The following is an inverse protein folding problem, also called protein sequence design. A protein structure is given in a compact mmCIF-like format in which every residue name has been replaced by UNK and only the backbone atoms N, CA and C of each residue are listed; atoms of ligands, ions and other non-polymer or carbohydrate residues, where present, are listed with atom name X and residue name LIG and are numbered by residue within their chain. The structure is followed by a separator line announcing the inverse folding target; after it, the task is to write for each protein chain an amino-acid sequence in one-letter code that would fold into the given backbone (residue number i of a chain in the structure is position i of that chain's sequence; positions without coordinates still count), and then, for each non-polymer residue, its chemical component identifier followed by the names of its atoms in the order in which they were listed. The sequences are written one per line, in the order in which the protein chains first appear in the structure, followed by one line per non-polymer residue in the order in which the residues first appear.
data_IF_085083744715
#
_entry.id   IF_085083744715
#
_cell.length_a   1.000
_cell.length_b   1.000
_cell.length_c   1.000
_cell.angle_alpha   90.00
_cell.angle_beta   90.00
_cell.angle_gamma   90.00
#
_symmetry.space_group_name_H-M   'P 1'
#
loop_
_entity.id
_entity.type
_entity.pdbx_description
1 polymer ?
#
# COMPACT_ATOMS: atom_id res chain seq x y z
N UNK A 1 -30.30 -23.58 -10.18
CA UNK A 1 -28.84 -24.60 -10.71
C UNK A 1 -27.94 -24.40 -9.49
N UNK A 2 -27.51 -23.54 -8.55
CA UNK A 2 -26.53 -23.22 -7.98
C UNK A 2 -26.57 -24.68 -6.93
N UNK A 3 -27.51 -25.04 -5.99
CA UNK A 3 -27.83 -26.04 -4.77
C UNK A 3 -27.18 -26.96 -5.52
N UNK A 4 -27.29 -27.76 -6.56
CA UNK A 4 -26.32 -29.05 -7.16
C UNK A 4 -25.39 -28.98 -6.83
N UNK A 5 -24.38 -28.18 -7.61
CA UNK A 5 -22.95 -27.68 -7.16
C UNK A 5 -22.62 -27.66 -5.53
N UNK A 6 -23.13 -26.74 -5.28
CA UNK A 6 -23.06 -26.96 -3.46
C UNK A 6 -23.11 -28.29 -3.06
N UNK A 7 -23.76 -29.27 -3.29
CA UNK A 7 -24.18 -30.19 -2.92
C UNK A 7 -22.61 -31.63 -3.47
N UNK A 8 -22.56 -31.16 -4.55
CA UNK A 8 -21.42 -31.51 -5.25
C UNK A 8 -20.07 -31.38 -4.68
N UNK A 9 -19.58 -30.05 -4.71
CA UNK A 9 -18.63 -29.77 -3.50
C UNK A 9 -18.24 -30.49 -2.52
N UNK A 10 -19.11 -30.36 -1.80
CA UNK A 10 -19.68 -31.36 -0.25
C UNK A 10 -18.84 -32.46 -0.41
N UNK A 11 -19.87 -33.21 -1.41
CA UNK A 11 -19.34 -34.26 -1.94
C UNK A 11 -17.95 -34.74 -2.30
N UNK A 12 -17.59 -33.45 -3.26
CA UNK A 12 -15.96 -33.86 -3.27
C UNK A 12 -15.17 -33.94 -2.62
N UNK A 13 -15.12 -32.66 -1.08
CA UNK A 13 -14.34 -32.84 -0.01
C UNK A 13 -14.66 -33.93 0.91
N UNK A 14 -15.79 -34.55 0.86
CA UNK A 14 -16.14 -35.62 1.70
C UNK A 14 -15.52 -36.73 0.92
N UNK A 15 -15.79 -37.32 -0.12
CA UNK A 15 -14.82 -38.22 -0.55
C UNK A 15 -13.10 -38.04 -0.85
N UNK A 16 -12.66 -37.13 -1.27
CA UNK A 16 -11.09 -36.73 -0.65
C UNK A 16 -10.44 -37.04 0.71
N UNK A 17 -11.33 -36.62 1.73
CA UNK A 17 -10.97 -37.06 2.86
C UNK A 17 -11.46 -38.27 3.29
N UNK A 18 -12.26 -38.96 2.49
CA UNK A 18 -12.01 -40.62 2.69
C UNK A 18 -11.01 -41.05 2.41
N UNK A 19 -10.36 -40.83 0.76
CA UNK A 19 -9.66 -41.46 0.37
C UNK A 19 -7.76 -41.16 0.72
N UNK A 20 -7.89 -39.94 1.70
CA UNK A 20 -6.95 -39.72 1.82
C UNK A 20 -5.96 -40.15 2.77
N UNK A 21 -4.44 -40.33 2.60
CA UNK A 21 -4.10 -41.01 4.02
C UNK A 21 -4.11 -40.31 5.48
N UNK A 22 -4.02 -40.92 6.04
CA UNK A 22 -4.42 -40.91 7.99
C UNK A 22 -3.39 -39.69 8.28
N UNK A 23 -2.31 -39.45 7.83
CA UNK A 23 -1.39 -38.03 8.23
C UNK A 23 -1.56 -37.15 7.27
N UNK A 24 -2.46 -36.77 6.30
CA UNK A 24 -2.92 -35.48 5.40
C UNK A 24 -4.11 -35.24 6.43
N UNK A 25 -4.92 -36.13 6.22
CA UNK A 25 -5.95 -35.50 7.06
C UNK A 25 -6.16 -35.22 8.39
N UNK A 26 -4.85 -35.72 9.45
CA UNK A 26 -4.51 -34.73 10.68
C UNK A 26 -3.91 -33.19 10.03
N UNK A 27 -3.91 -32.69 8.93
CA UNK A 27 -3.10 -31.56 8.96
C UNK A 27 -4.26 -30.45 9.25
N UNK A 28 -3.85 -28.84 10.20
CA UNK A 28 -5.14 -28.27 10.70
C UNK A 28 -5.82 -27.79 9.46
N UNK A 29 -5.06 -27.31 8.44
CA UNK A 29 -6.41 -26.97 7.13
C UNK A 29 -7.13 -27.71 6.90
N UNK A 30 -7.01 -29.14 6.59
CA UNK A 30 -7.86 -29.78 5.96
C UNK A 30 -8.85 -30.60 7.07
N UNK A 31 -8.14 -30.31 8.21
CA UNK A 31 -9.04 -30.45 9.93
C UNK A 31 -10.28 -29.47 9.55
N UNK A 32 -10.00 -28.04 9.65
CA UNK A 32 -10.51 -26.75 9.02
C UNK A 32 -11.83 -26.94 7.91
N UNK A 33 -11.54 -27.25 6.79
CA UNK A 33 -12.26 -27.48 5.70
C UNK A 33 -13.03 -28.65 6.07
N UNK A 34 -12.69 -29.97 6.47
CA UNK A 34 -13.56 -30.92 7.31
C UNK A 34 -14.61 -30.30 8.03
N UNK A 35 -14.38 -29.52 9.21
CA UNK A 35 -15.39 -29.19 9.87
C UNK A 35 -16.14 -27.93 9.28
N UNK A 36 -15.93 -27.42 8.81
CA UNK A 36 -16.96 -26.34 7.97
C UNK A 36 -17.70 -27.37 7.17
N UNK A 37 -17.26 -28.41 6.29
CA UNK A 37 -18.37 -29.07 5.21
C UNK A 37 -19.36 -29.87 6.07
N UNK A 38 -18.90 -30.42 7.03
CA UNK A 38 -19.77 -30.91 8.34
C UNK A 38 -20.86 -29.97 8.80
N UNK A 39 -20.58 -28.62 9.26
CA UNK A 39 -21.31 -28.05 9.64
C UNK A 39 -22.18 -27.26 8.88
N UNK A 40 -21.68 -27.10 7.47
CA UNK A 40 -22.71 -26.54 5.85
C UNK A 40 -23.71 -27.85 5.95
N UNK A 41 -23.49 -28.89 6.01
CA UNK A 41 -24.50 -30.32 5.95
C UNK A 41 -25.13 -30.40 7.30
N UNK A 42 -24.88 -29.90 7.89
CA UNK A 42 -25.32 -30.22 9.34
C UNK A 42 -26.38 -28.69 9.52
N UNK A 43 -26.08 -27.28 8.77
CA UNK A 43 -26.77 -26.76 8.80
C UNK A 43 -28.29 -26.79 7.88
N UNK A 44 -28.44 -27.54 6.81
CA UNK A 44 -29.01 -28.00 6.27
C UNK A 44 -30.29 -28.57 7.02
N UNK A 45 -30.01 -29.20 8.36
CA UNK A 45 -30.93 -30.02 9.06
C UNK A 45 -31.42 -29.15 10.49
N UNK A 46 -30.14 -28.04 10.86
CA UNK A 46 -30.64 -27.38 12.22
C UNK A 46 -29.77 -26.19 11.88
N UNK A 47 -30.65 -25.30 12.77
CA UNK A 47 -30.67 -24.09 12.80
C UNK A 47 -28.84 -23.70 13.01
N UNK A 48 -28.09 -23.16 12.26
CA UNK A 48 -27.19 -22.28 12.21
C UNK A 48 -26.97 -21.20 13.20
N UNK A 49 -25.65 -21.27 14.10
CA UNK A 49 -25.52 -19.57 15.21
C UNK A 49 -26.07 -19.74 16.62
N UNK A 50 -26.31 -20.98 17.19
CA UNK A 50 -26.85 -22.31 18.49
C UNK A 50 -25.35 -21.95 19.12
N UNK A 51 -24.45 -22.61 18.22
CA UNK A 51 -23.45 -23.17 18.92
C UNK A 51 -22.19 -22.05 18.59
N UNK A 52 -21.33 -22.36 20.33
CA UNK A 52 -19.98 -21.15 20.37
C UNK A 52 -19.19 -20.91 19.40
N UNK A 53 -18.89 -22.33 18.85
CA UNK A 53 -18.05 -22.21 17.62
C UNK A 53 -18.09 -21.89 16.60
N UNK A 54 -19.48 -21.56 15.99
CA UNK A 54 -19.78 -21.48 14.72
C UNK A 54 -18.85 -20.11 14.57
N UNK A 55 -18.87 -19.52 15.37
CA UNK A 55 -17.85 -17.81 15.12
C UNK A 55 -16.76 -17.80 15.19
N UNK A 56 -16.05 -19.22 15.42
CA UNK A 56 -14.67 -19.39 15.48
C UNK A 56 -14.57 -19.90 13.99
N UNK A 57 -15.69 -20.66 13.34
CA UNK A 57 -14.59 -21.41 11.92
C UNK A 57 -15.35 -21.00 10.85
N UNK A 58 -16.96 -19.95 11.26
CA UNK A 58 -17.56 -19.85 9.75
C UNK A 58 -17.24 -18.63 9.24
N UNK A 59 -16.20 -16.92 9.42
CA UNK A 59 -15.74 -16.29 9.35
C UNK A 59 -14.78 -16.32 9.00
N UNK A 60 -13.70 -17.22 8.92
CA UNK A 60 -12.16 -18.31 8.35
C UNK A 60 -12.63 -18.74 7.07
N UNK A 61 -13.86 -19.52 7.22
CA UNK A 61 -14.22 -20.25 5.63
C UNK A 61 -15.17 -19.18 4.80
N UNK A 62 -15.86 -18.28 5.45
CA UNK A 62 -16.11 -17.62 4.35
C UNK A 62 -16.09 -16.86 3.04
N UNK A 63 -16.25 -16.34 1.94
CA UNK A 63 -15.95 -15.53 1.16
C UNK A 63 -15.84 -14.31 1.39
N UNK A 64 -14.69 -13.77 1.36
CA UNK A 64 -14.22 -12.14 2.11
C UNK A 64 -14.21 -11.24 0.62
N UNK A 65 -15.06 -10.37 0.75
CA UNK A 65 -14.91 -9.04 -0.01
C UNK A 65 -14.62 -8.34 0.40
N UNK A 66 -13.11 -7.44 -0.29
CA UNK A 66 -13.22 -6.16 -0.07
C UNK A 66 -13.67 -5.26 0.50
N UNK A 67 -13.87 -3.94 0.84
CA UNK A 67 -14.63 -3.16 1.22
C UNK A 67 -14.85 -1.73 0.04
N UNK A 68 -14.10 -2.11 -1.37
CA UNK A 68 -13.79 -1.62 -2.14
C UNK A 68 -14.09 -2.33 -3.47
N UNK A 69 -15.36 -2.14 -4.15
CA UNK A 69 -15.31 -2.95 -5.75
C UNK A 69 -13.92 -2.97 -6.59
N UNK A 70 -13.05 -1.75 -6.34
CA UNK A 70 -11.92 -1.76 -7.71
C UNK A 70 -10.82 -2.79 -7.02
N UNK A 71 -10.94 -3.52 -6.57
CA UNK A 71 -10.09 -4.55 -6.23
C UNK A 71 -10.66 -5.39 -6.67
N UNK A 72 -10.57 -5.98 -7.31
CA UNK A 72 -9.90 -7.54 -8.22
C UNK A 72 -8.79 -7.91 -7.91
N UNK A 73 -8.88 -8.43 -6.36
CA UNK A 73 -7.45 -8.75 -6.49
C UNK A 73 -7.06 -10.24 -6.30
N UNK A 74 -6.07 -11.01 -7.50
CA UNK A 74 -5.86 -11.81 -7.64
C UNK A 74 -5.92 -13.03 -6.59
N UNK A 75 -6.24 -14.09 -6.42
CA UNK A 75 -6.69 -15.04 -5.21
C UNK A 75 -5.44 -15.18 -4.29
N UNK A 76 -4.54 -14.57 -4.71
CA UNK A 76 -2.52 -14.34 -3.80
C UNK A 76 -2.68 -12.91 -3.02
N UNK A 77 -3.99 -11.89 -3.61
CA UNK A 77 -3.78 -10.74 -2.85
C UNK A 77 -5.04 -10.56 -2.05
N UNK A 78 -6.10 -11.71 -1.98
CA UNK A 78 -6.79 -11.90 -1.18
C UNK A 78 -6.32 -12.66 0.31
N UNK A 79 -5.44 -13.16 0.33
CA UNK A 79 -5.05 -13.81 1.44
C UNK A 79 -4.15 -13.19 2.42
N UNK A 80 -3.33 -11.94 1.48
CA UNK A 80 -2.57 -10.94 2.53
C UNK A 80 -3.73 -9.99 2.74
N UNK A 81 -4.75 -9.71 2.20
CA UNK A 81 -5.86 -8.49 2.58
C UNK A 81 -6.44 -9.04 4.25
N UNK A 82 -7.31 -10.27 4.21
CA UNK A 82 -7.29 -10.98 4.97
C UNK A 82 -6.20 -11.14 6.34
N UNK A 83 -5.44 -11.28 5.91
CA UNK A 83 -4.36 -11.44 7.25
C UNK A 83 -3.96 -9.84 7.84
N UNK A 84 -3.64 -8.61 6.84
CA UNK A 84 -3.67 -7.82 7.21
C UNK A 84 -5.29 -6.60 8.20
N UNK A 85 -6.37 -7.85 8.15
CA UNK A 85 -7.62 -7.37 8.47
C UNK A 85 -8.37 -5.94 8.00
N UNK A 86 -7.71 -6.07 6.49
CA UNK A 86 -8.44 -4.98 5.60
C UNK A 86 -9.70 -5.33 4.71
N UNK A 87 -9.91 -6.84 4.91
CA UNK A 87 -10.94 -7.38 4.52
C UNK A 87 -12.31 -7.76 5.19
N UNK A 88 -13.08 -8.33 5.24
CA UNK A 88 -14.58 -8.63 6.23
C UNK A 88 -15.40 -9.94 5.47
N UNK A 89 -15.79 -10.67 5.94
CA UNK A 89 -16.27 -11.40 5.78
C UNK A 89 -17.92 -11.20 5.27
N UNK A 90 -17.84 -11.92 4.05
CA UNK A 90 -19.13 -11.77 3.34
C UNK A 90 -20.34 -12.45 3.70
N UNK A 91 -20.61 -13.00 4.96
CA UNK A 91 -21.38 -13.79 5.76
C UNK A 91 -22.93 -13.79 4.87
N UNK A 92 -23.04 -12.96 5.81
CA UNK A 92 -25.05 -12.36 5.45
C UNK A 92 -25.28 -12.17 4.01
N UNK A 93 -24.93 -10.82 3.39
CA UNK A 93 -24.86 -10.64 2.34
C UNK A 93 -25.10 -11.65 1.16
N UNK A 94 -24.40 -12.36 1.12
CA UNK A 94 -24.65 -13.43 -0.01
C UNK A 94 -24.70 -14.89 0.13
N UNK A 95 -25.58 -14.84 0.98
CA UNK A 95 -26.44 -15.90 1.79
C UNK A 95 -25.64 -17.61 2.08
N UNK A 96 -26.04 -18.16 2.96
CA UNK A 96 -25.30 -19.50 3.14
C UNK A 96 -24.27 -19.87 2.54
N UNK A 97 -23.16 -19.61 3.12
CA UNK A 97 -21.60 -19.68 3.53
C UNK A 97 -20.67 -20.62 2.45
N UNK A 98 -20.58 -19.53 1.75
CA UNK A 98 -19.15 -19.99 0.88
C UNK A 98 -17.70 -20.40 1.44
N UNK A 99 -17.80 -21.60 1.19
CA UNK A 99 -15.96 -21.87 1.27
C UNK A 99 -15.53 -21.52 0.16
N UNK A 100 -14.72 -20.30 0.27
CA UNK A 100 -13.92 -19.79 -0.72
C UNK A 100 -12.16 -19.92 -0.87
N UNK A 101 -11.45 -19.86 -1.79
CA UNK A 101 -10.26 -20.09 -1.65
C UNK A 101 -9.83 -21.89 -1.36
N UNK A 102 -10.66 -22.82 -1.91
CA UNK A 102 -9.97 -24.28 -1.02
C UNK A 102 -8.98 -24.51 -2.53
N UNK A 103 -7.51 -24.81 -1.53
CA UNK A 103 -6.80 -25.01 -1.55
C UNK A 103 -6.85 -26.60 -2.46
N UNK A 104 -6.49 -27.49 -3.71
CA UNK A 104 -6.19 -29.16 -3.64
C UNK A 104 -4.62 -29.16 -4.01
N UNK A 105 -3.95 -29.72 -3.21
CA UNK A 105 -2.54 -29.84 -2.81
C UNK A 105 -2.09 -31.75 -2.41
N UNK A 106 -1.10 -32.14 -3.30
CA UNK A 106 -0.91 -33.56 -2.31
C UNK A 106 -2.84 -34.65 -2.64
N UNK A 107 -3.26 -34.28 -3.59
CA UNK A 107 -4.59 -34.75 -3.72
C UNK A 107 -5.76 -34.69 -2.87
N UNK A 108 -5.35 -34.06 -1.63
CA UNK A 108 -6.68 -33.83 -0.76
C UNK A 108 -6.86 -32.00 -0.75
N UNK A 109 -8.42 -31.69 -0.75
CA UNK A 109 -9.12 -30.66 -0.16
C UNK A 109 -8.52 -30.12 0.98
N UNK A 110 -8.06 -28.43 0.93
CA UNK A 110 -7.63 -27.93 2.55
C UNK A 110 -8.26 -26.54 2.42
N UNK A 111 -8.58 -25.96 3.58
CA UNK A 111 -8.50 -23.99 3.95
C UNK A 111 -7.22 -23.99 3.38
N UNK A 112 -7.08 -22.09 3.15
CA UNK A 112 -5.81 -22.03 3.09
C UNK A 112 -5.41 -21.74 4.29
N UNK A 113 -3.56 -21.77 4.37
CA UNK A 113 -2.99 -21.78 6.12
C UNK A 113 -3.16 -20.44 6.70
N UNK A 114 -3.18 -19.38 6.06
CA UNK A 114 -3.83 -18.16 6.30
C UNK A 114 -5.65 -18.60 7.14
N UNK A 115 -5.84 -19.23 6.96
CA UNK A 115 -6.84 -19.35 7.27
C UNK A 115 -7.05 -20.72 8.44
N UNK A 116 -6.01 -21.17 8.87
CA UNK A 116 -5.81 -21.70 10.07
C UNK A 116 -6.74 -21.56 11.61
N UNK A 117 -7.36 -22.56 12.41
CA UNK A 117 -7.24 -22.35 13.50
C UNK A 117 -6.64 -22.34 14.26
N UNK A 118 -6.81 -21.82 16.00
CA UNK A 118 -6.21 -22.24 16.78
C UNK A 118 -6.43 -23.79 16.96
N UNK A 119 -5.16 -24.15 17.92
CA UNK A 119 -5.63 -25.23 18.64
C UNK A 119 -6.65 -25.67 19.21
N UNK A 120 -6.79 -24.77 20.24
CA UNK A 120 -8.74 -24.93 21.16
C UNK A 120 -9.28 -25.30 20.47
N UNK A 121 -9.33 -24.07 19.78
CA UNK A 121 -10.66 -24.17 18.79
C UNK A 121 -10.78 -25.58 18.10
N UNK A 122 -9.97 -25.83 17.47
CA UNK A 122 -9.77 -27.60 16.83
C UNK A 122 -10.11 -28.46 17.80
N UNK A 123 -9.48 -28.64 19.16
CA UNK A 123 -10.32 -29.49 20.09
C UNK A 123 -11.41 -29.45 20.42
N UNK A 124 -12.04 -28.03 20.53
CA UNK A 124 -13.26 -27.69 20.23
C UNK A 124 -14.33 -28.13 19.66
N UNK A 125 -13.94 -28.10 18.62
CA UNK A 125 -15.21 -28.39 17.05
C UNK A 125 -15.23 -30.39 17.63
N UNK A 126 -13.83 -30.45 17.30
CA UNK A 126 -13.78 -31.99 17.20
C UNK A 126 -14.29 -32.74 18.60
N UNK A 127 -14.92 -31.64 19.42
CA UNK A 127 -15.32 -32.19 20.98
C UNK A 127 -14.33 -32.80 21.80
N UNK A 128 -12.75 -32.79 21.80
CA UNK A 128 -11.86 -33.18 22.73
C UNK A 128 -11.17 -31.70 23.64
N UNK A 129 -11.18 -32.27 24.74
CA UNK A 129 -10.59 -32.07 25.90
C UNK A 129 -9.39 -31.07 25.91
N UNK A 130 -8.02 -31.44 24.64
CA UNK A 130 -7.05 -31.54 24.60
C UNK A 130 -6.83 -31.57 22.99
N UNK A 131 -5.38 -30.53 22.83
CA UNK A 131 -4.87 -30.97 21.14
C UNK A 131 -4.11 -32.14 21.51
N UNK A 132 -3.92 -32.72 22.72
CA UNK A 132 -3.53 -33.98 22.21
C UNK A 132 -4.02 -35.32 21.89
N UNK A 133 -5.39 -34.59 22.67
CA UNK A 133 -6.58 -36.23 22.75
C UNK A 133 -7.16 -35.77 21.01
N UNK A 134 -7.07 -34.76 20.33
CA UNK A 134 -7.00 -34.52 19.24
C UNK A 134 -6.17 -35.32 18.02
N UNK A 135 -4.82 -35.19 18.71
CA UNK A 135 -3.65 -35.78 18.28
C UNK A 135 -3.60 -37.44 18.09
N UNK A 136 -4.19 -37.99 19.30
CA UNK A 136 -4.88 -39.50 19.50
C UNK A 136 -5.62 -39.48 18.26
N UNK A 137 -6.60 -39.08 18.55
CA UNK A 137 -7.70 -39.24 17.47
C UNK A 137 -7.52 -39.70 15.76
N UNK A 138 -6.53 -38.50 15.69
CA UNK A 138 -6.32 -39.07 14.31
C UNK A 138 -5.04 -39.72 13.88
N UNK A 139 -4.31 -40.35 15.18
CA UNK A 139 -3.39 -41.13 15.09
C UNK A 139 -2.11 -40.25 14.17
N UNK A 140 -1.90 -39.11 14.16
CA UNK A 140 -1.05 -38.52 13.69
C UNK A 140 -0.44 -37.13 14.50
N UNK A 141 1.12 -37.12 14.70
CA UNK A 141 1.59 -36.07 14.98
C UNK A 141 2.03 -34.53 13.56
N UNK A 142 0.69 -34.73 12.77
CA UNK A 142 0.95 -33.65 11.73
C UNK A 142 0.26 -32.33 12.02
N UNK A 143 -0.63 -32.45 13.43
CA UNK A 143 -1.43 -31.47 13.46
C UNK A 143 -0.28 -30.21 14.31
N UNK A 144 0.54 -29.60 13.54
CA UNK A 144 1.15 -29.02 14.17
C UNK A 144 0.53 -27.95 14.64
N UNK A 145 0.88 -27.28 15.75
CA UNK A 145 0.37 -26.24 15.99
C UNK A 145 0.27 -24.88 15.52
N UNK A 146 -0.75 -24.44 14.32
CA UNK A 146 -0.69 -23.48 14.01
C UNK A 146 -0.16 -21.91 14.69
N UNK A 147 1.65 -22.60 14.54
CA UNK A 147 2.18 -20.96 14.64
C UNK A 147 1.72 -20.19 14.51
N UNK A 148 0.68 -19.27 15.37
CA UNK A 148 0.93 -17.74 15.04
C UNK A 148 2.27 -17.30 14.69
N UNK A 149 2.29 -17.09 13.56
CA UNK A 149 3.29 -16.44 13.14
C UNK A 149 3.93 -15.08 14.14
N UNK A 150 4.87 -14.45 14.84
CA UNK A 150 4.30 -13.85 15.71
C UNK A 150 4.09 -12.49 14.68
N UNK A 151 3.26 -11.66 15.08
CA UNK A 151 2.36 -10.40 14.39
C UNK A 151 3.05 -9.59 13.06
N UNK A 152 4.50 -9.82 13.66
CA UNK A 152 5.60 -9.93 12.55
C UNK A 152 5.99 -11.04 11.72
N UNK A 153 5.55 -11.00 10.92
CA UNK A 153 5.84 -11.88 9.62
C UNK A 153 7.39 -10.79 9.35
N UNK A 154 8.37 -11.70 9.27
CA UNK A 154 9.40 -10.68 8.69
C UNK A 154 9.25 -9.96 7.61
N UNK A 155 8.49 -8.69 7.76
CA UNK A 155 7.77 -8.25 6.26
C UNK A 155 8.30 -8.72 4.71
N UNK A 156 7.63 -9.70 4.10
CA UNK A 156 8.00 -10.57 3.16
C UNK A 156 8.38 -9.04 2.33
N UNK A 157 9.10 -8.47 2.04
CA UNK A 157 9.63 -7.09 2.01
C UNK A 157 8.96 -7.14 0.64
N UNK A 158 7.63 -6.25 0.69
CA UNK A 158 6.74 -5.65 -0.04
C UNK A 158 7.19 -5.99 -1.82
N UNK A 159 7.40 -7.12 -2.01
CA UNK A 159 8.32 -7.25 -3.50
C UNK A 159 7.99 -5.84 -4.01
N UNK A 160 8.70 -5.00 -3.81
CA UNK A 160 7.87 -3.32 -4.21
C UNK A 160 7.81 -3.40 -5.77
N UNK A 161 6.48 -3.34 -6.16
CA UNK A 161 5.97 -3.66 -7.50
C UNK A 161 7.22 -2.37 -8.20
N UNK A 162 8.16 -3.42 -8.66
CA UNK A 162 9.25 -2.20 -9.32
C UNK A 162 8.32 -1.28 -9.92
N UNK A 163 8.03 0.25 -9.51
CA UNK A 163 7.67 1.25 -10.66
C UNK A 163 8.31 1.23 -11.88
N UNK A 164 7.99 0.39 -13.04
CA UNK A 164 8.70 0.18 -14.11
C UNK A 164 9.49 1.36 -14.03
N UNK A 165 10.90 2.03 -14.79
CA UNK A 165 11.45 3.24 -14.24
C UNK A 165 10.48 3.98 -15.60
N UNK A 166 10.35 5.35 -15.48
CA UNK A 166 9.25 5.87 -16.04
C UNK A 166 10.19 6.27 -16.96
N UNK A 167 9.55 6.22 -18.45
CA UNK A 167 10.64 6.65 -19.76
C UNK A 167 11.02 8.61 -19.30
N UNK A 168 12.33 8.55 -19.25
CA UNK A 168 13.24 9.68 -19.32
C UNK A 168 12.52 10.41 -20.35
N UNK A 169 11.94 11.80 -20.22
CA UNK A 169 11.87 13.00 -21.67
C UNK A 169 12.93 13.72 -21.70
N UNK A 170 14.23 13.28 -22.67
CA UNK A 170 15.28 14.02 -22.89
C UNK A 170 15.21 15.36 -23.48
N UNK A 171 14.52 15.78 -24.31
CA UNK A 171 13.55 17.19 -24.26
C UNK A 171 13.57 17.57 -23.04
N UNK A 172 13.15 17.31 -22.01
CA UNK A 172 12.85 18.24 -21.16
C UNK A 172 14.23 18.57 -20.18
N UNK A 173 15.06 18.08 -20.35
CA UNK A 173 16.34 17.63 -19.63
C UNK A 173 16.60 19.27 -19.07
N UNK A 174 17.20 19.68 -17.76
CA UNK A 174 17.92 20.81 -17.34
C UNK A 174 19.58 20.26 -17.34
N UNK A 175 19.91 21.35 -17.77
CA UNK A 175 21.41 21.37 -17.49
C UNK A 175 21.83 22.13 -15.46
N UNK A 176 22.13 21.22 -15.34
CA UNK A 176 22.20 21.23 -13.83
C UNK A 176 23.86 21.79 -13.63
N UNK A 177 24.76 21.65 -14.67
CA UNK A 177 26.50 21.97 -14.13
C UNK A 177 27.05 20.77 -13.30
N UNK A 178 26.73 19.94 -13.46
CA UNK A 178 27.03 18.92 -12.16
C UNK A 178 28.10 18.51 -13.10
N UNK A 179 28.33 17.97 -14.24
CA UNK A 179 29.83 17.44 -14.67
C UNK A 179 30.93 17.93 -14.60
N UNK A 180 30.45 19.71 -14.70
CA UNK A 180 31.94 20.80 -13.80
C UNK A 180 31.86 20.75 -12.95
N UNK A 181 31.29 20.37 -11.78
CA UNK A 181 31.12 20.53 -10.67
C UNK A 181 32.42 19.62 -9.89
N UNK A 182 32.71 17.89 -10.35
CA UNK A 182 33.65 17.28 -10.04
C UNK A 182 33.31 16.55 -9.09
N UNK A 183 31.79 16.37 -8.64
CA UNK A 183 31.07 15.18 -7.90
C UNK A 183 31.40 13.98 -8.13
N UNK A 184 31.71 13.68 -6.93
CA UNK A 184 32.61 12.43 -6.80
C UNK A 184 31.15 11.18 -6.37
N UNK A 185 30.79 10.79 -7.35
CA UNK A 185 29.61 9.24 -7.53
C UNK A 185 30.53 8.12 -6.91
N UNK A 186 30.24 7.44 -5.82
CA UNK A 186 30.68 5.87 -5.28
C UNK A 186 29.88 5.17 -6.22
N UNK A 187 30.55 3.82 -6.36
CA UNK A 187 29.93 2.39 -6.72
C UNK A 187 29.66 1.80 -5.44
N UNK A 188 28.35 1.57 -5.86
CA UNK A 188 27.35 0.56 -4.53
C UNK A 188 27.57 -0.58 -4.75
N UNK A 189 27.85 -1.57 -4.91
CA UNK A 189 28.05 -2.96 -5.06
C UNK A 189 26.94 -3.76 -3.93
N UNK A 190 25.99 -4.65 -4.67
CA UNK A 190 24.61 -5.45 -4.35
C UNK A 190 23.47 -4.52 -4.36
N UNK A 191 23.07 -3.40 -4.22
CA UNK A 191 21.79 -3.25 -3.83
C UNK A 191 21.19 -3.48 -5.61
N UNK A 192 20.36 -4.97 -5.13
CA UNK A 192 19.69 -5.42 -5.82
C UNK A 192 18.08 -4.69 -6.48
N UNK A 193 18.17 -4.08 -7.64
CA UNK A 193 17.56 -3.06 -8.32
C UNK A 193 17.74 -1.67 -8.44
N UNK A 194 19.17 -1.27 -7.98
CA UNK A 194 20.04 -0.43 -8.71
C UNK A 194 20.21 -0.74 -10.21
N UNK A 195 19.25 -0.26 -10.78
CA UNK A 195 19.68 -0.51 -11.84
C UNK A 195 20.95 0.72 -12.24
N UNK A 196 22.33 0.40 -12.97
CA UNK A 196 23.49 1.22 -12.77
C UNK A 196 23.07 2.42 -14.30
N UNK A 197 22.35 3.11 -13.64
CA UNK A 197 21.57 4.45 -14.49
C UNK A 197 23.02 5.16 -13.75
N UNK A 198 24.04 5.62 -14.66
CA UNK A 198 24.87 6.66 -15.00
C UNK A 198 24.56 6.41 -16.06
N UNK A 199 24.02 6.15 -17.40
CA UNK A 199 24.19 6.18 -18.48
C UNK A 199 23.29 7.47 -19.67
N UNK A 200 23.58 8.68 -18.37
CA UNK A 200 23.97 10.12 -18.75
C UNK A 200 24.39 11.10 -18.11
N UNK A 201 25.07 10.57 -17.40
CA UNK A 201 26.16 11.37 -15.78
C UNK A 201 25.55 11.76 -14.81
N UNK A 202 26.26 12.61 -14.08
CA UNK A 202 25.24 12.98 -12.94
C UNK A 202 23.67 14.00 -13.03
N UNK A 203 23.77 14.53 -13.93
CA UNK A 203 23.12 15.53 -14.44
C UNK A 203 22.13 14.66 -15.37
N UNK A 204 22.20 13.55 -16.04
CA UNK A 204 21.06 12.90 -16.33
C UNK A 204 20.24 12.08 -15.11
N UNK A 205 21.09 12.09 -14.56
CA UNK A 205 20.11 11.09 -13.09
C UNK A 205 19.29 12.09 -12.33
N UNK A 206 19.94 13.23 -12.06
CA UNK A 206 19.45 14.81 -11.41
C UNK A 206 18.22 14.74 -12.32
N UNK A 207 18.21 15.13 -13.31
CA UNK A 207 17.10 14.99 -14.18
C UNK A 207 16.18 14.15 -14.15
N UNK A 208 16.16 12.64 -14.30
CA UNK A 208 15.50 11.94 -14.11
C UNK A 208 14.51 11.69 -12.82
N UNK A 209 15.27 12.46 -11.56
CA UNK A 209 14.78 12.30 -10.50
C UNK A 209 14.03 13.81 -10.36
N UNK A 210 13.98 14.35 -10.80
CA UNK A 210 13.27 16.04 -10.75
C UNK A 210 11.89 15.84 -11.75
N UNK A 211 11.93 14.64 -12.76
CA UNK A 211 11.22 14.75 -13.44
C UNK A 211 10.19 13.47 -13.15
N UNK A 212 10.56 12.67 -12.30
CA UNK A 212 9.78 11.43 -11.42
C UNK A 212 9.49 12.72 -10.61
N UNK A 213 9.67 13.56 -9.74
CA UNK A 213 9.52 14.20 -8.63
C UNK A 213 7.85 14.73 -8.95
N UNK A 214 8.06 15.15 -10.02
CA UNK A 214 6.60 16.12 -10.61
C UNK A 214 5.46 15.23 -10.94
N UNK A 215 5.90 14.18 -11.26
CA UNK A 215 4.70 13.11 -11.83
C UNK A 215 4.36 12.27 -10.97
N UNK A 216 5.47 11.93 -9.44
CA UNK A 216 4.62 11.16 -8.14
C UNK A 216 3.91 11.83 -7.11
N UNK A 217 4.44 13.04 -7.31
CA UNK A 217 3.73 14.42 -6.57
C UNK A 217 2.26 14.49 -6.71
N UNK A 218 2.09 14.26 -8.50
CA UNK A 218 0.55 14.40 -8.76
C UNK A 218 -0.05 13.37 -9.08
N UNK A 219 0.59 12.02 -8.94
CA UNK A 219 0.20 10.32 -8.65
C UNK A 219 -0.59 9.90 -7.03
N UNK A 220 -0.28 10.79 -6.26
CA UNK A 220 -0.02 10.47 -4.60
C UNK A 220 -1.31 11.51 -3.99
N UNK A 221 -1.65 12.30 -5.25
CA UNK A 221 -2.93 13.29 -4.51
C UNK A 221 -3.94 12.46 -3.80
N UNK A 222 -4.54 12.73 -2.66
CA UNK A 222 -5.08 11.63 -1.82
C UNK A 222 -6.56 11.67 -2.63
N UNK A 223 -7.00 10.64 -1.79
CA UNK A 223 -8.57 10.23 -2.41
C UNK A 223 -9.20 10.28 -0.99
N UNK A 224 -10.43 10.66 -0.86
CA UNK A 224 -11.08 10.18 0.09
C UNK A 224 -12.17 9.09 0.08
N UNK A 225 -11.82 8.18 1.07
CA UNK A 225 -12.74 7.10 0.94
C UNK A 225 -14.06 7.10 1.03
N UNK A 226 -14.71 8.04 1.38
CA UNK A 226 -16.26 8.79 0.84
C UNK A 226 -16.44 9.55 -0.16
N UNK A 227 -15.68 10.34 -0.83
CA UNK A 227 -16.11 10.90 -1.78
C UNK A 227 -15.15 11.12 -2.52
N UNK A 228 -14.08 9.78 -3.08
CA UNK A 228 -13.37 9.65 -4.27
C UNK A 228 -11.60 10.95 -4.26
N UNK A 229 -10.99 10.76 -5.47
CA UNK A 229 -9.95 11.25 -5.26
C UNK A 229 -10.03 13.08 -5.30
N UNK A 230 -9.24 13.46 -4.71
CA UNK A 230 -9.22 14.73 -4.52
C UNK A 230 -8.87 16.31 -5.89
N UNK A 231 -8.39 14.83 -6.87
CA UNK A 231 -7.89 15.73 -8.30
C UNK A 231 -8.36 15.26 -9.26
N UNK A 232 -8.54 17.04 -9.83
CA UNK A 232 -9.14 17.01 -11.38
C UNK A 232 -8.54 15.87 -12.33
N UNK A 233 -7.69 16.15 -12.15
CA UNK A 233 -6.13 14.86 -13.40
C UNK A 233 -6.99 13.60 -13.59
N UNK A 234 -6.69 13.21 -14.80
CA UNK A 234 -7.45 11.89 -15.05
C UNK A 234 -5.90 11.02 -14.43
N UNK A 235 -5.45 9.72 -14.71
CA UNK A 235 -4.44 8.82 -14.72
C UNK A 235 -3.51 9.40 -15.41
N UNK A 236 -3.68 9.17 -16.83
CA UNK A 236 -2.71 9.90 -17.93
C UNK A 236 -2.15 11.28 -17.59
N UNK A 237 -2.95 12.15 -16.86
CA UNK A 237 -2.45 13.48 -16.62
C UNK A 237 -1.60 13.45 -15.22
N UNK A 238 -1.87 12.58 -14.72
CA UNK A 238 -0.95 12.48 -13.50
C UNK A 238 0.34 11.91 -13.93
N UNK A 239 0.36 11.07 -14.83
CA UNK A 239 1.27 10.13 -15.41
C UNK A 239 2.64 11.12 -16.08
N UNK A 240 2.05 11.91 -16.43
CA UNK A 240 2.53 12.67 -17.46
C UNK A 240 2.75 14.11 -17.00
N UNK A 241 2.25 14.69 -15.84
CA UNK A 241 2.47 15.81 -15.31
C UNK A 241 3.79 16.40 -15.39
N UNK A 242 3.87 17.83 -15.78
CA UNK A 242 5.14 18.02 -15.93
C UNK A 242 5.36 19.79 -14.95
N UNK A 243 6.55 20.22 -15.13
CA UNK A 243 6.90 21.57 -14.22
C UNK A 243 4.97 22.75 -14.37
N UNK A 244 4.55 22.72 -15.69
CA UNK A 244 3.94 23.70 -15.86
C UNK A 244 2.64 23.34 -15.53
N UNK A 245 2.24 22.04 -15.42
CA UNK A 245 1.17 22.34 -14.08
C UNK A 245 1.36 22.43 -12.33
N UNK A 246 2.68 22.85 -11.93
CA UNK A 246 3.25 23.65 -10.97
C UNK A 246 3.62 24.69 -10.77
N UNK A 247 3.63 25.20 -12.45
CA UNK A 247 3.60 26.70 -12.22
C UNK A 247 2.15 27.47 -12.49
N UNK A 248 1.55 27.01 -13.24
CA UNK A 248 0.45 26.77 -13.17
C UNK A 248 -0.41 27.50 -11.41
N UNK A 249 -1.46 28.77 -11.50
CA UNK A 249 -2.00 29.54 -10.43
C UNK A 249 -3.53 28.44 -10.52
N UNK A 250 -3.82 27.38 -11.19
CA UNK A 250 -4.75 26.66 -11.05
C UNK A 250 -4.67 25.75 -10.63
N UNK A 251 -4.93 25.03 -9.57
CA UNK A 251 -5.03 23.81 -8.88
C UNK A 251 -5.42 22.65 -9.48
N UNK A 252 -5.04 21.59 -9.64
CA UNK A 252 -5.77 20.21 -10.44
C UNK A 252 -6.17 19.70 -9.42
N UNK A 253 -7.30 20.24 -8.53
CA UNK A 253 -7.79 19.50 -6.78
C UNK A 253 -9.41 20.46 -7.25
N UNK A 254 -10.42 18.89 -6.82
CA UNK A 254 -11.41 19.31 -6.85
C UNK A 254 -11.74 20.33 -5.47
N UNK A 255 -10.94 20.25 -4.52
CA UNK A 255 -10.98 21.11 -3.20
C UNK A 255 -9.51 21.27 -2.48
N UNK A 256 -9.70 22.66 -1.83
CA UNK A 256 -8.11 22.97 -1.11
C UNK A 256 -8.12 23.83 -0.32
N UNK A 257 -7.32 23.62 0.72
CA UNK A 257 -6.29 24.28 1.61
C UNK A 257 -5.52 25.64 1.80
N UNK A 258 -5.92 26.74 0.91
CA UNK A 258 -4.27 26.94 -0.02
C UNK A 258 -3.81 28.21 1.16
N UNK A 259 -2.21 28.20 1.58
CA UNK A 259 -1.95 28.86 2.35
C UNK A 259 -0.81 29.64 1.41
N UNK A 260 -0.34 30.83 1.75
CA UNK A 260 1.24 31.32 1.45
C UNK A 260 2.50 30.62 2.02
N UNK A 261 2.97 30.30 2.05
CA UNK A 261 4.09 29.46 2.37
C UNK A 261 5.54 31.00 2.43
N UNK A 262 5.92 31.04 3.08
CA UNK A 262 7.05 32.14 3.18
C UNK A 262 8.45 31.61 2.41
N UNK A 263 9.38 32.81 2.05
CA UNK A 263 10.21 32.14 0.99
C UNK A 263 11.25 30.92 2.38
N UNK A 264 11.60 31.28 3.20
CA UNK A 264 11.88 30.61 4.16
C UNK A 264 11.61 29.04 4.59
N UNK A 265 10.22 28.69 4.98
CA UNK A 265 9.46 27.91 4.35
C UNK A 265 9.52 26.67 3.19
N UNK A 266 9.57 27.90 2.35
CA UNK A 266 9.76 26.84 0.90
C UNK A 266 11.03 26.58 0.76
N UNK A 267 12.29 27.04 1.08
CA UNK A 267 13.49 27.21 0.59
C UNK A 267 13.86 25.56 1.45
N UNK A 268 13.42 25.91 2.98
CA UNK A 268 14.68 25.24 4.01
C UNK A 268 13.39 24.44 4.58
N UNK A 269 11.90 24.42 4.61
CA UNK A 269 11.13 23.34 5.12
C UNK A 269 10.88 22.58 4.18
N UNK A 270 10.44 22.54 3.17
CA UNK A 270 9.57 22.40 2.26
C UNK A 270 10.78 21.29 1.38
N UNK A 271 11.91 21.85 0.72
CA UNK A 271 12.88 21.42 -0.22
C UNK A 271 13.65 20.47 0.66
N UNK A 272 14.13 20.85 1.79
CA UNK A 272 14.38 19.81 2.84
C UNK A 272 13.60 18.44 2.99
N UNK A 273 12.04 18.39 2.78
CA UNK A 273 11.42 17.46 3.00
C UNK A 273 11.31 16.34 1.72
N UNK A 274 11.03 17.24 0.75
CA UNK A 274 11.27 16.99 -0.51
C UNK A 274 12.59 16.19 -1.07
N UNK A 275 13.71 16.68 -1.05
CA UNK A 275 15.10 16.54 -1.13
C UNK A 275 15.87 16.71 -0.28
N UNK A 276 15.88 15.77 1.14
CA UNK A 276 16.75 15.84 2.20
C UNK A 276 18.06 15.56 1.88
N UNK A 277 19.08 16.11 2.55
CA UNK A 277 20.46 15.63 2.39
C UNK A 277 20.67 14.65 3.67
N UNK A 278 21.78 13.63 3.74
CA UNK A 278 21.66 12.58 4.72
C UNK A 278 21.89 12.65 5.82
N UNK A 279 22.25 14.05 6.73
CA UNK A 279 22.07 14.00 7.99
C UNK A 279 20.41 14.40 8.05
N UNK A 280 19.38 15.46 7.46
CA UNK A 280 18.44 15.66 7.03
C UNK A 280 17.14 14.03 7.30
N UNK A 281 18.06 13.13 6.25
CA UNK A 281 17.01 12.03 6.16
C UNK A 281 17.19 11.13 7.69
N UNK A 282 17.92 11.09 8.68
CA UNK A 282 18.35 10.54 9.82
C UNK A 282 17.35 10.94 10.71
N UNK A 283 17.15 12.31 10.95
CA UNK A 283 16.04 12.79 11.60
C UNK A 283 14.39 12.90 10.71
N UNK A 284 14.87 12.37 10.22
CA UNK A 284 13.13 11.77 9.50
C UNK A 284 12.31 10.60 10.67
N UNK A 285 11.21 10.74 10.62
CA UNK A 285 9.83 9.57 10.97
C UNK A 285 10.78 8.68 11.07
N UNK A 286 10.64 7.76 11.39
CA UNK A 286 10.61 6.24 10.48
C UNK A 286 9.74 5.45 9.62
N UNK A 287 7.81 5.79 9.77
CA UNK A 287 7.08 5.50 9.31
C UNK A 287 6.91 7.46 8.18
N UNK A 288 6.64 7.29 7.36
CA UNK A 288 6.38 8.30 6.28
C UNK A 288 5.54 7.73 5.15
N UNK A 289 4.83 8.33 5.14
CA UNK A 289 3.71 8.53 3.85
C UNK A 289 3.76 8.78 2.67
N UNK A 290 3.38 8.14 1.98
CA UNK A 290 3.56 8.23 0.81
C UNK A 290 4.97 8.38 -0.14
N UNK A 291 5.78 8.92 0.80
CA UNK A 291 7.23 9.37 0.32
C UNK A 291 7.92 7.60 -0.07
N UNK A 292 7.57 6.53 0.37
CA UNK A 292 7.84 5.48 0.06
C UNK A 292 7.40 4.62 -1.18
N UNK A 293 6.13 5.08 -1.35
CA UNK A 293 5.50 4.64 -3.09
C UNK A 293 6.43 5.91 -3.89
N UNK A 294 6.92 6.52 -3.60
CA UNK A 294 7.42 7.48 -4.96
C UNK A 294 8.55 6.76 -5.45
N UNK A 295 8.83 6.90 -6.72
CA UNK A 295 9.94 6.77 -7.44
C UNK A 295 11.37 7.82 -6.92
N UNK A 296 10.80 8.83 -7.92
CA UNK A 296 11.74 10.02 -7.16
C UNK A 296 12.58 9.62 -5.99
N UNK A 297 11.93 9.38 -4.86
CA UNK A 297 12.15 9.42 -3.50
C UNK A 297 13.24 8.12 -3.63
N UNK A 298 13.22 6.97 -3.63
CA UNK A 298 14.00 5.81 -3.98
C UNK A 298 15.15 6.44 -4.78
N UNK A 299 14.73 6.83 -5.92
CA UNK A 299 15.99 7.16 -6.94
C UNK A 299 17.27 8.34 -5.85
N UNK A 300 16.47 9.08 -5.50
CA UNK A 300 16.94 10.31 -4.51
C UNK A 300 17.75 9.76 -3.65
N UNK A 301 17.37 9.16 -2.27
CA UNK A 301 17.95 8.37 -1.35
C UNK A 301 19.22 7.35 -2.04
N UNK A 302 18.60 6.75 -2.91
CA UNK A 302 19.93 5.99 -4.01
C UNK A 302 21.57 7.09 -4.36
N UNK A 303 20.78 8.17 -5.07
CA UNK A 303 21.86 8.71 -4.90
C UNK A 303 22.68 9.73 -4.24
N UNK A 304 22.10 9.78 -3.27
CA UNK A 304 23.14 10.87 -1.66
C UNK A 304 23.54 9.69 -0.73
N UNK A 305 22.93 8.58 -1.15
CA UNK A 305 24.07 7.06 -0.64
C UNK A 305 25.50 6.81 -1.53
N UNK A 306 25.20 7.12 -2.85
CA UNK A 306 26.47 7.28 -3.71
C UNK A 306 26.90 8.35 -3.77
N UNK A 307 26.78 9.64 -3.34
CA UNK A 307 27.29 10.64 -3.11
C UNK A 307 28.13 11.06 -1.50
N UNK A 308 28.90 10.51 -0.79
CA UNK A 308 29.19 10.16 0.48
C UNK A 308 29.09 11.53 0.91
N UNK A 309 29.99 12.44 0.42
CA UNK A 309 30.26 13.82 0.69
C UNK A 309 29.12 14.64 1.30
N UNK A 310 28.69 15.53 2.26
CA UNK A 310 27.66 15.97 2.34
C UNK A 310 27.99 17.58 1.87
N UNK A 311 29.20 18.29 1.59
CA UNK A 311 29.23 19.43 0.85
C UNK A 311 29.20 18.86 -0.85
N UNK A 312 29.22 17.70 -1.52
CA UNK A 312 28.77 17.21 -2.54
C UNK A 312 27.64 16.82 -2.93
N UNK A 313 26.61 16.57 -1.79
CA UNK A 313 25.17 16.68 -1.94
C UNK A 313 24.53 17.69 -2.00
N UNK A 314 25.25 18.97 -1.29
CA UNK A 314 24.68 20.09 -1.25
C UNK A 314 24.73 21.00 -2.37
N UNK A 315 25.70 20.54 -3.34
CA UNK A 315 26.15 20.86 -4.43
C UNK A 315 25.32 20.41 -5.31
N UNK A 316 24.71 19.20 -5.39
CA UNK A 316 23.71 18.71 -6.64
C UNK A 316 22.01 19.34 -6.12
N UNK A 317 22.41 19.76 -4.74
CA UNK A 317 20.91 20.33 -4.60
C UNK A 317 20.80 22.34 -4.45
N UNK A 318 21.67 22.41 -4.58
CA UNK A 318 21.77 23.98 -5.06
C UNK A 318 20.67 24.34 -6.59
N UNK A 319 21.49 23.70 -7.74
CA UNK A 319 20.79 23.71 -8.93
C UNK A 319 19.21 23.27 -8.85
N UNK A 320 18.70 22.14 -8.27
CA UNK A 320 17.64 21.73 -7.60
C UNK A 320 16.50 22.71 -6.88
N UNK A 321 17.65 23.24 -6.12
CA UNK A 321 16.67 24.22 -5.49
C UNK A 321 16.42 25.45 -6.62
N UNK A 322 17.19 25.81 -7.19
CA UNK A 322 16.94 27.08 -8.11
C UNK A 322 15.79 26.49 -8.91
N UNK A 323 15.69 25.45 -9.48
CA UNK A 323 14.05 24.71 -9.96
C UNK A 323 13.04 24.65 -9.25
N UNK A 324 13.54 24.58 -8.04
CA UNK A 324 11.74 24.15 -6.91
C UNK A 324 11.47 25.57 -6.53
N UNK A 325 12.44 26.74 -6.67
CA UNK A 325 12.02 27.70 -6.66
C UNK A 325 10.76 28.32 -7.24
N UNK A 326 10.70 27.67 -8.70
CA UNK A 326 10.22 28.32 -9.91
C UNK A 326 9.01 28.05 -9.81
N UNK A 327 8.57 26.53 -8.98
CA UNK A 327 7.17 26.05 -8.62
C UNK A 327 6.02 27.47 -8.29
N UNK A 328 5.22 27.25 -8.58
CA UNK A 328 4.03 28.45 -7.42
C UNK A 328 3.16 27.99 -6.73
N UNK A 329 3.09 26.25 -6.59
CA UNK A 329 2.39 25.48 -5.51
C UNK A 329 2.83 24.53 -5.32
N UNK A 330 2.69 23.63 -4.32
CA UNK A 330 2.93 22.41 -3.82
C UNK A 330 2.14 21.79 -2.49
N UNK A 331 2.24 20.57 -2.21
CA UNK A 331 1.62 20.18 -1.40
C UNK A 331 1.96 20.71 -0.36
N UNK A 332 1.19 20.95 1.20
CA UNK A 332 1.40 21.61 2.05
C UNK A 332 2.12 19.99 2.58
N UNK A 333 3.38 20.01 2.89
CA UNK A 333 4.25 18.38 3.39
C UNK A 333 4.06 18.50 5.03
N UNK A 334 4.16 17.75 5.64
CA UNK A 334 4.41 17.53 6.90
C UNK A 334 5.82 17.13 7.21
N UNK A 335 5.99 16.67 8.47
CA UNK A 335 7.62 15.38 8.38
C UNK A 335 7.47 14.25 8.51
N UNK A 336 5.88 13.52 8.57
CA UNK A 336 5.84 12.34 7.73
C UNK A 336 5.21 12.06 6.75
N UNK A 337 4.41 13.01 5.80
CA UNK A 337 3.96 12.66 4.71
C UNK A 337 4.35 14.34 3.55
N UNK A 338 3.65 13.60 2.22
CA UNK A 338 3.80 14.76 0.86
C UNK A 338 2.73 15.22 1.36
N UNK A 339 1.07 15.28 1.51
CA UNK A 339 0.35 15.33 1.35
C UNK A 339 -0.43 15.79 2.72
N UNK A 340 -0.49 16.94 3.70
CA UNK A 340 -1.74 16.66 4.59
C UNK A 340 -3.04 17.29 4.52
N UNK A 341 -3.78 16.61 5.00
CA UNK A 341 -5.81 16.21 5.00
C UNK A 341 -6.05 16.92 5.86
N UNK A 342 -7.00 18.22 6.61
CA UNK A 342 -6.96 18.69 7.59
C UNK A 342 -8.47 18.65 7.29
N UNK A 343 -9.83 18.59 8.39
CA UNK A 343 -10.91 18.63 8.43
C UNK A 343 -11.78 20.17 8.24
N UNK A 344 -10.59 20.48 8.71
CA UNK A 344 -10.81 22.39 8.64
C UNK A 344 -9.66 23.26 8.60
N UNK A 345 -10.13 24.03 7.86
CA UNK A 345 -8.56 25.07 7.26
C UNK A 345 -8.10 25.93 8.86
N UNK A 346 -7.00 25.75 8.84
CA UNK A 346 -6.29 26.51 10.40
C UNK A 346 -5.52 27.58 9.84
N UNK A 347 -5.90 28.70 10.96
CA UNK A 347 -4.53 29.89 10.49
C UNK A 347 -5.19 30.55 8.85
N UNK A 348 -4.04 31.19 9.09
CA UNK A 348 -4.29 32.06 7.23
C UNK A 348 -4.45 31.09 6.13
N UNK A 349 -5.64 29.99 6.01
CA UNK A 349 -5.61 29.77 5.48
C UNK A 349 -7.11 30.12 4.23
N UNK A 350 -6.83 29.75 3.16
CA UNK A 350 -8.28 30.19 1.96
C UNK A 350 -8.58 28.96 1.95
N UNK A 351 -10.01 28.51 1.62
CA UNK A 351 -10.65 27.74 1.53
C UNK A 351 -11.22 27.84 -0.17
N UNK A 352 -10.91 26.75 -0.82
CA UNK A 352 -11.39 26.24 -1.84
C UNK A 352 -11.56 25.09 -2.55
N UNK A 353 -13.30 24.99 -2.96
CA UNK A 353 -14.36 26.41 -3.28
C UNK A 353 -14.89 26.94 -1.82
N UNK A 354 -15.09 28.41 -2.21
CA UNK A 354 -14.62 28.97 -0.40
C UNK A 354 -15.77 28.49 0.09
N UNK A 355 -16.95 27.99 -0.14
CA UNK A 355 -18.07 26.84 0.57
C UNK A 355 -17.61 25.52 0.86
N UNK A 356 -16.45 24.89 0.46
CA UNK A 356 -16.16 23.31 1.13
C UNK A 356 -16.05 23.49 2.66
N UNK A 357 -17.28 22.33 2.83
CA UNK A 357 -17.29 21.53 4.38
C UNK A 357 -16.66 20.27 4.48
N UNK A 358 -16.18 19.85 4.94
CA UNK A 358 -15.23 18.90 5.15
C UNK A 358 -13.63 18.91 4.83
N UNK A 359 -13.11 17.45 4.77
CA UNK A 359 -12.12 17.49 4.52
C UNK A 359 -11.10 17.66 3.17
N UNK A 360 -10.14 18.25 3.49
CA UNK A 360 -9.16 19.27 1.90
C UNK A 360 -8.09 18.88 2.08
N UNK A 361 -7.09 18.78 0.99
CA UNK A 361 -5.57 18.72 0.39
C UNK A 361 -5.43 20.08 1.10
N UNK A 362 -4.26 20.08 1.56
CA UNK A 362 -3.57 21.40 2.26
C UNK A 362 -2.56 21.95 0.97
N UNK A 363 -2.46 22.89 0.46
CA UNK A 363 -1.60 23.45 -0.60
C UNK A 363 -0.73 24.35 0.08
N UNK A 364 0.61 24.59 -0.41
CA UNK A 364 1.57 25.80 -0.49
C UNK A 364 1.37 26.52 -1.83
N UNK A 365 1.84 27.98 -1.56
CA UNK A 365 1.59 28.68 -2.94
C UNK A 365 2.90 29.77 -2.10
N UNK A 366 4.05 29.37 -3.11
CA UNK A 366 5.24 30.19 -3.11
C UNK A 366 5.08 31.62 -3.17
N UNK A 367 5.39 32.37 -2.09
CA UNK A 367 5.67 33.58 -1.68
C UNK A 367 6.26 34.33 -2.78
N UNK A 368 7.18 33.98 -3.22
CA UNK A 368 8.90 34.48 -4.24
C UNK A 368 8.10 35.11 -5.75
N UNK A 369 6.20 34.50 -5.65
CA UNK A 369 5.68 34.11 -7.02
C UNK A 369 5.00 35.77 -7.10
N UNK A 370 4.88 36.44 -5.55
CA UNK A 370 3.99 37.17 -6.02
C UNK A 370 2.28 37.20 -6.28
N UNK A 371 1.63 36.00 -6.24
CA UNK A 371 0.83 35.22 -6.83
C UNK A 371 -0.06 35.82 -5.58
N UNK A 372 -1.43 37.05 -5.79
CA UNK A 372 -2.69 36.94 -4.69
C UNK A 372 -2.92 35.66 -4.93
N UNK A 373 -3.78 35.09 -3.37
CA UNK A 373 -4.44 34.38 -3.08
C UNK A 373 -6.12 34.02 -3.93
N UNK A 374 -6.34 35.14 -4.22
CA UNK A 374 -7.68 35.52 -4.79
C UNK A 374 -7.54 35.17 -6.36
N UNK A 375 -6.22 34.69 -6.93
CA UNK A 375 -6.11 34.72 -8.41
C UNK A 375 -5.86 32.79 -8.27
N UNK A 376 -5.47 32.05 -7.35
CA UNK A 376 -5.33 30.83 -7.49
C UNK A 376 -7.05 30.56 -7.34
N UNK A 377 -6.65 29.61 -8.39
CA UNK A 377 -8.53 28.94 -8.95
C UNK A 377 -8.22 27.10 -8.71
N UNK A 378 -9.21 26.75 -8.66
CA UNK A 378 -9.56 24.69 -8.75
C UNK A 378 -10.01 24.87 -10.20
N UNK A 379 -8.97 23.79 -11.11
CA UNK A 379 -9.08 23.46 -12.59
C UNK A 379 -10.56 23.45 -12.74
#
# INVERSE_FOLDING_TARGET
MFRYWRLAALRYVFLSLEKAKPELRAMGPVLGLGAISVWIKNSLIFRPGEQRWDKAIVPPAAYWDAEDEENLAEDDEVENLVAEGRMGPAIEERGLYFVSAVEYDYGIYSLPPARGLDARTYAMIYNCNSFTELELLFMASAVKKARKEPTALPRRTKLRRRIPPRARSPDRDIDFGLGEAGVRVRHLPGVVGAVDVLDGGLDGEVNAIWQDFLRDIAAVIPCSAKRGCYSTLTIDERRDATEELYKSSSLPLTCAYVKIASADTWDRLFFNRFFPNTAQQKARPVKTQHFGSCHYWLRWLVLTKKVAAEGDQDTIREPLLTEFQKLCWLPWSSSDRIWDTDKHAKGQCVTLPRNHIGPAPKVAINERLIIPLERVTLR
#
